data_IF_089927789952
#
_entry.id   IF_089927789952
#
_cell.length_a   1.000
_cell.length_b   1.000
_cell.length_c   1.000
_cell.angle_alpha   90.00
_cell.angle_beta   90.00
_cell.angle_gamma   90.00
#
_symmetry.space_group_name_H-M   'P 1'
#
loop_
_entity.id
_entity.type
_entity.pdbx_description
1 polymer ?
#
# COMPACT_ATOMS: atom_id res chain seq x y z
N UNK A 1 -8.79 19.40 8.81
CA UNK A 1 -7.50 19.04 8.39
C UNK A 1 -6.61 19.55 7.39
N UNK A 2 -7.57 20.40 6.40
CA UNK A 2 -6.84 21.42 4.97
C UNK A 2 -6.07 22.54 5.59
N UNK A 3 -6.67 22.89 6.60
CA UNK A 3 -6.04 24.09 7.27
C UNK A 3 -4.52 23.82 8.00
N UNK A 4 -4.55 22.53 8.65
CA UNK A 4 -3.35 22.63 9.06
C UNK A 4 -1.98 21.71 8.49
N UNK A 5 -2.54 21.44 6.98
CA UNK A 5 -2.12 20.84 5.98
C UNK A 5 -1.87 21.31 4.64
N UNK A 6 -1.70 23.21 5.33
CA UNK A 6 -1.72 24.03 4.22
C UNK A 6 -2.52 24.06 2.72
N UNK A 7 -3.58 22.87 2.99
CA UNK A 7 -4.40 22.27 1.65
C UNK A 7 -3.77 21.19 0.79
N UNK A 8 -3.14 20.33 1.59
CA UNK A 8 -2.55 19.49 1.30
C UNK A 8 -3.79 18.03 1.40
N UNK A 9 -3.77 17.28 0.76
CA UNK A 9 -4.74 16.14 1.14
C UNK A 9 -3.59 15.21 1.58
N UNK A 10 -3.88 15.02 2.89
CA UNK A 10 -2.59 13.49 3.66
C UNK A 10 -3.17 12.34 3.76
N UNK A 11 -5.01 12.39 4.19
CA UNK A 11 -5.40 11.11 4.57
C UNK A 11 -6.73 10.62 3.69
N UNK A 12 -7.07 11.34 2.47
CA UNK A 12 -8.43 10.92 1.81
C UNK A 12 -8.11 9.62 1.57
N UNK A 13 -7.36 9.33 0.82
CA UNK A 13 -6.88 7.65 0.99
C UNK A 13 -6.72 6.50 1.88
N UNK A 14 -6.51 6.89 2.82
CA UNK A 14 -6.96 5.88 4.30
C UNK A 14 -8.09 6.11 4.47
N UNK A 15 -9.14 7.32 4.86
CA UNK A 15 -9.85 6.99 5.39
C UNK A 15 -10.89 6.58 4.45
N UNK A 16 -11.04 6.79 2.99
CA UNK A 16 -11.61 5.93 2.13
C UNK A 16 -11.05 3.96 2.04
N UNK A 17 -10.31 3.87 2.61
CA UNK A 17 -9.75 2.31 2.79
C UNK A 17 -10.36 2.01 4.15
N UNK A 18 -10.36 2.62 4.71
CA UNK A 18 -10.50 2.21 6.68
C UNK A 18 -11.89 2.22 6.38
N UNK A 19 -12.71 2.97 6.36
CA UNK A 19 -14.42 3.61 6.29
C UNK A 19 -14.63 1.89 5.42
N UNK A 20 -14.26 1.22 4.39
CA UNK A 20 -14.33 0.09 3.30
C UNK A 20 -14.18 -0.93 4.32
N UNK A 21 -13.35 -1.40 4.82
CA UNK A 21 -12.74 -2.28 5.69
C UNK A 21 -13.70 -2.30 6.94
N UNK A 22 -13.85 -0.92 7.99
CA UNK A 22 -14.57 -1.20 9.00
C UNK A 22 -16.49 -1.20 8.29
N UNK A 23 -16.38 -1.10 6.99
CA UNK A 23 -18.09 -1.42 6.56
C UNK A 23 -17.83 -2.69 6.48
N UNK A 24 -17.02 -3.39 5.99
CA UNK A 24 -17.01 -4.99 5.71
C UNK A 24 -16.97 -5.47 6.89
N UNK A 25 -15.89 -5.54 7.65
CA UNK A 25 -15.86 -6.00 9.24
C UNK A 25 -17.56 -5.74 10.11
N UNK A 26 -18.24 -4.99 10.29
CA UNK A 26 -19.42 -4.39 10.15
C UNK A 26 -20.73 -5.40 9.87
N UNK A 27 -20.43 -5.62 8.61
CA UNK A 27 -21.43 -6.53 7.96
C UNK A 27 -20.79 -7.84 8.14
N UNK A 28 -19.64 -8.31 8.51
CA UNK A 28 -19.51 -9.46 9.29
C UNK A 28 -19.48 -10.04 10.27
N UNK A 29 -20.61 -8.88 11.27
CA UNK A 29 -20.50 -9.09 12.81
C UNK A 29 -21.29 -10.78 12.98
N UNK A 30 -20.72 -11.08 13.72
CA UNK A 30 -21.63 -12.25 14.04
C UNK A 30 -21.29 -14.13 13.60
N UNK A 31 -19.87 -13.98 12.30
CA UNK A 31 -20.06 -14.74 11.48
C UNK A 31 -18.15 -14.90 12.02
N UNK A 32 -17.80 -16.36 11.70
CA UNK A 32 -15.98 -16.32 11.55
C UNK A 32 -15.60 -15.94 10.48
N UNK A 33 -14.69 -14.89 10.93
CA UNK A 33 -14.24 -13.98 9.40
C UNK A 33 -12.61 -14.42 9.79
N UNK A 34 -11.81 -13.89 9.13
CA UNK A 34 -10.15 -13.75 8.68
C UNK A 34 -10.25 -12.58 7.84
N UNK A 35 -8.95 -12.04 8.39
CA UNK A 35 -8.88 -11.06 7.43
C UNK A 35 -8.60 -11.02 5.94
N UNK A 36 -8.22 -12.19 5.55
CA UNK A 36 -8.55 -12.16 3.78
C UNK A 36 -10.26 -11.81 3.63
N UNK A 37 -11.14 -13.07 4.38
CA UNK A 37 -12.61 -13.09 4.05
C UNK A 37 -13.38 -11.46 4.62
N UNK A 38 -12.41 -10.61 4.91
CA UNK A 38 -13.31 -8.97 5.41
C UNK A 38 -12.48 -8.12 3.88
N UNK A 39 -11.12 -8.68 3.42
CA UNK A 39 -10.67 -7.82 2.63
C UNK A 39 -11.58 -7.72 0.84
N UNK A 40 -11.51 -9.62 1.09
CA UNK A 40 -13.00 -9.99 -0.33
C UNK A 40 -13.90 -9.39 -0.04
N UNK A 41 -14.55 -9.56 1.01
CA UNK A 41 -16.07 -8.83 0.75
C UNK A 41 -16.13 -7.11 0.39
N UNK A 42 -15.00 -6.24 1.15
CA UNK A 42 -14.47 -5.05 0.58
C UNK A 42 -14.63 -5.40 -0.95
N UNK A 43 -14.40 -5.91 -1.78
CA UNK A 43 -14.25 -6.08 -3.33
C UNK A 43 -15.81 -6.12 -3.50
N UNK A 44 -15.87 -7.40 -2.99
CA UNK A 44 -17.63 -7.24 -3.26
C UNK A 44 -18.90 -6.12 -2.81
N UNK A 45 -18.30 -5.57 -1.92
CA UNK A 45 -19.03 -4.17 -1.55
C UNK A 45 -19.20 -3.09 -2.84
N UNK A 46 -17.68 -2.98 -3.15
CA UNK A 46 -17.42 -1.64 -3.79
C UNK A 46 -17.39 -2.01 -5.41
N UNK A 47 -16.67 -3.12 -5.99
CA UNK A 47 -16.15 -3.62 -7.01
C UNK A 47 -17.27 -3.02 -8.17
N UNK A 48 -18.90 -2.90 -8.40
CA UNK A 48 -20.04 -2.15 -9.58
C UNK A 48 -19.83 -0.74 -9.42
N UNK A 49 -19.58 -0.09 -8.21
CA UNK A 49 -18.91 0.74 -7.97
C UNK A 49 -17.42 1.72 -8.69
N UNK A 50 -16.58 0.97 -7.96
CA UNK A 50 -15.48 1.86 -8.49
C UNK A 50 -15.30 1.40 -9.99
N UNK A 51 -15.64 0.19 -10.24
CA UNK A 51 -15.64 0.21 -11.94
C UNK A 51 -16.20 1.25 -12.93
N UNK A 52 -17.47 1.17 -12.33
CA UNK A 52 -18.43 2.67 -13.11
C UNK A 52 -17.38 3.92 -13.03
N UNK A 53 -16.70 4.22 -11.32
CA UNK A 53 -16.39 5.40 -11.40
C UNK A 53 -15.19 5.47 -12.05
N UNK A 54 -13.92 4.50 -12.57
CA UNK A 54 -13.07 4.12 -13.03
C UNK A 54 -13.30 4.30 -14.58
N UNK A 55 -14.48 3.83 -15.00
CA UNK A 55 -14.78 3.62 -16.70
C UNK A 55 -14.74 5.19 -16.85
N UNK A 56 -15.92 6.28 -16.15
CA UNK A 56 -16.35 7.29 -16.45
C UNK A 56 -14.77 8.08 -16.17
N UNK A 57 -13.81 7.60 -15.48
CA UNK A 57 -12.53 8.64 -14.89
C UNK A 57 -11.66 8.50 -16.45
N UNK A 58 -11.95 7.20 -17.04
CA UNK A 58 -11.76 7.03 -18.47
C UNK A 58 -11.78 7.58 -19.66
N UNK A 59 -13.22 8.28 -19.75
CA UNK A 59 -14.01 8.42 -21.26
C UNK A 59 -14.24 9.91 -20.36
N UNK A 60 -14.28 10.48 -19.25
CA UNK A 60 -14.88 11.92 -18.68
C UNK A 60 -13.10 13.22 -18.61
N UNK A 61 -12.91 13.65 -18.38
CA UNK A 61 -11.92 14.79 -18.28
C UNK A 61 -11.55 14.83 -16.86
N UNK A 62 -10.18 14.07 -16.70
CA UNK A 62 -9.52 13.90 -15.13
C UNK A 62 -9.80 14.57 -14.71
N UNK A 63 -10.14 14.84 -13.27
CA UNK A 63 -10.31 15.70 -11.98
C UNK A 63 -9.49 15.57 -11.37
N UNK A 64 -8.86 14.61 -11.07
CA UNK A 64 -7.44 14.28 -10.25
C UNK A 64 -6.54 13.91 -10.75
N UNK A 65 -5.24 13.66 -9.77
CA UNK A 65 -4.30 12.84 -10.50
C UNK A 65 -4.11 11.97 -10.40
N UNK A 66 -4.91 11.21 -9.71
CA UNK A 66 -4.87 9.62 -9.68
C UNK A 66 -5.85 9.15 -10.92
N UNK A 67 -6.94 9.74 -11.69
CA UNK A 67 -7.78 9.95 -12.94
C UNK A 67 -6.91 10.25 -13.72
N UNK A 68 -6.23 11.07 -13.59
CA UNK A 68 -5.17 11.48 -14.96
C UNK A 68 -3.77 10.08 -15.13
N UNK A 69 -3.38 9.55 -14.04
CA UNK A 69 -2.75 8.14 -13.94
C UNK A 69 -3.28 6.85 -14.50
N UNK A 70 -4.91 7.00 -14.34
CA UNK A 70 -5.24 6.10 -14.67
C UNK A 70 -5.56 6.09 -16.72
N UNK A 71 -5.93 7.35 -16.57
CA UNK A 71 -6.71 7.62 -18.19
C UNK A 71 -5.26 7.15 -19.14
N UNK A 72 -3.27 7.56 -18.42
CA UNK A 72 -2.76 7.14 -19.05
C UNK A 72 -2.15 5.36 -19.14
N UNK A 73 -2.24 5.20 -17.58
CA UNK A 73 -1.67 3.86 -17.80
C UNK A 73 -2.46 2.68 -16.77
N UNK A 74 -3.83 3.07 -17.04
CA UNK A 74 -4.82 2.08 -16.25
C UNK A 74 -4.58 1.65 -14.74
N UNK A 75 -3.71 2.30 -14.02
CA UNK A 75 -3.32 2.53 -12.93
C UNK A 75 -4.66 3.22 -12.22
N UNK A 76 -5.61 2.24 -11.51
CA UNK A 76 -6.75 2.79 -11.23
C UNK A 76 -6.30 2.88 -9.16
N UNK A 77 -4.88 3.15 -8.69
CA UNK A 77 -4.72 3.39 -7.15
C UNK A 77 -5.68 2.65 -6.38
N UNK A 78 -5.94 3.74 -5.65
CA UNK A 78 -7.17 2.50 -4.11
C UNK A 78 -8.10 2.91 -4.64
N UNK A 79 -8.85 3.25 -5.64
CA UNK A 79 -10.54 2.32 -6.45
C UNK A 79 -9.90 1.19 -6.57
N UNK A 80 -9.16 1.17 -7.59
CA UNK A 80 -9.18 -0.50 -8.20
C UNK A 80 -8.50 -1.52 -6.94
N UNK A 81 -7.74 -0.80 -6.05
CA UNK A 81 -7.39 -1.83 -4.66
C UNK A 81 -8.70 -2.36 -4.44
N UNK A 82 -9.54 -1.18 -4.36
CA UNK A 82 -10.74 -1.44 -3.07
C UNK A 82 -11.78 -2.73 -3.98
N UNK A 83 -12.12 -1.87 -5.45
CA UNK A 83 -12.68 -3.09 -6.28
C UNK A 83 -11.63 -4.43 -6.34
N UNK A 84 -10.70 -4.79 -6.06
CA UNK A 84 -10.50 -6.20 -5.68
C UNK A 84 -10.28 -6.84 -5.01
N UNK A 85 -10.52 -5.68 -4.02
CA UNK A 85 -10.56 -6.50 -2.48
C UNK A 85 -9.18 -6.20 -1.72
N UNK A 86 -8.30 -5.35 -2.09
CA UNK A 86 -7.21 -4.90 -1.77
C UNK A 86 -6.79 -5.80 -1.81
N UNK A 87 -6.16 -6.29 -3.48
CA UNK A 87 -5.19 -7.58 -3.52
C UNK A 87 -3.57 -6.92 -2.94
N UNK A 88 -3.45 -5.91 -3.49
CA UNK A 88 -1.74 -5.62 -2.77
C UNK A 88 -1.40 -5.87 -1.19
N UNK A 89 -2.76 -5.51 -0.45
CA UNK A 89 -2.81 -5.77 1.10
C UNK A 89 -2.79 -7.59 1.22
N UNK A 90 -3.84 -8.55 0.77
CA UNK A 90 -4.17 -9.57 0.62
C UNK A 90 -2.70 -10.17 0.18
N UNK A 91 -2.79 -10.18 -0.52
CA UNK A 91 -1.45 -11.02 -1.67
C UNK A 91 -0.16 -10.72 -1.42
N UNK A 92 0.44 -9.22 -0.70
CA UNK A 92 1.52 -9.12 -0.16
C UNK A 92 1.50 -9.12 0.90
N UNK A 93 1.13 -7.63 1.82
CA UNK A 93 1.59 -7.26 2.68
C UNK A 93 1.10 -7.96 4.25
N UNK A 94 -0.35 -8.79 4.26
CA UNK A 94 -0.11 -9.75 5.26
C UNK A 94 0.41 -11.09 5.10
N UNK A 95 1.13 -11.12 4.28
CA UNK A 95 1.73 -12.94 3.93
C UNK A 95 3.04 -12.52 4.78
N UNK A 96 3.49 -10.82 4.01
CA UNK A 96 5.10 -10.93 4.82
C UNK A 96 4.79 -10.31 6.28
N UNK A 97 3.47 -9.67 6.35
CA UNK A 97 3.37 -9.56 7.72
C UNK A 97 3.50 -10.11 8.94
N UNK A 98 2.63 -11.37 8.41
CA UNK A 98 2.87 -12.71 9.24
C UNK A 98 3.76 -13.53 9.30
N UNK A 99 4.26 -13.65 7.70
CA UNK A 99 5.92 -14.41 8.27
C UNK A 99 6.85 -13.70 9.30
N UNK A 100 6.80 -11.99 9.25
CA UNK A 100 7.80 -11.29 9.91
C UNK A 100 7.60 -11.77 11.88
N UNK A 101 6.21 -11.77 11.68
CA UNK A 101 5.68 -12.30 13.65
C UNK A 101 6.10 -13.74 13.64
N UNK A 102 5.90 -14.68 12.87
CA UNK A 102 6.23 -15.92 13.15
C UNK A 102 7.60 -15.85 13.37
N UNK A 103 8.76 -15.13 12.35
CA UNK A 103 9.77 -14.75 12.58
C UNK A 103 10.51 -14.22 14.15
N UNK A 104 9.68 -13.73 15.27
CA UNK A 104 9.71 -13.21 16.40
C UNK A 104 10.15 -11.61 16.11
N UNK A 105 9.67 -11.00 15.24
CA UNK A 105 9.60 -9.34 14.76
C UNK A 105 8.62 -8.70 15.90
N UNK A 106 8.98 -7.45 16.04
CA UNK A 106 7.85 -6.91 16.72
C UNK A 106 6.50 -6.26 16.04
N UNK A 107 5.40 -6.22 16.61
CA UNK A 107 4.57 -5.61 15.23
C UNK A 107 4.79 -4.36 14.38
N UNK A 108 5.71 -3.48 14.65
CA UNK A 108 5.76 -2.79 14.03
C UNK A 108 7.18 -2.73 13.16
N UNK A 109 7.67 -3.56 13.39
CA UNK A 109 8.89 -3.93 12.61
C UNK A 109 8.25 -5.04 11.21
N UNK A 110 7.48 -5.86 11.59
CA UNK A 110 6.32 -6.93 10.60
C UNK A 110 5.73 -5.73 9.94
N UNK A 111 5.16 -4.60 10.30
CA UNK A 111 4.80 -3.64 9.56
C UNK A 111 5.60 -2.98 8.44
N UNK A 112 6.71 -2.55 9.19
CA UNK A 112 7.87 -2.26 8.30
C UNK A 112 8.32 -3.28 6.79
N UNK A 113 8.46 -4.70 6.84
CA UNK A 113 8.43 -5.17 6.17
C UNK A 113 7.40 -5.18 5.26
N UNK A 114 6.49 -5.80 5.54
CA UNK A 114 4.80 -5.65 4.93
C UNK A 114 5.03 -4.43 4.19
N UNK A 115 5.56 -3.07 4.84
CA UNK A 115 4.90 -2.15 4.03
C UNK A 115 6.54 -2.37 2.68
N UNK A 116 7.43 -2.66 2.98
CA UNK A 116 8.56 -2.61 2.05
C UNK A 116 8.09 -3.92 1.09
N UNK A 117 7.56 -4.64 1.03
CA UNK A 117 7.07 -5.30 0.80
C UNK A 117 5.93 -4.85 -0.57
N UNK A 118 5.47 -4.43 -0.18
CA UNK A 118 4.25 -3.39 -1.17
C UNK A 118 4.88 -2.43 -1.78
N UNK A 119 5.75 -1.71 -1.41
CA UNK A 119 6.30 -0.38 -2.16
C UNK A 119 7.52 -1.17 -3.33
N UNK A 120 7.83 -2.56 -3.36
CA UNK A 120 8.42 -3.45 -3.68
C UNK A 120 7.66 -3.66 -5.13
N UNK A 121 5.94 -3.86 -5.11
CA UNK A 121 5.34 -4.67 -6.27
C UNK A 121 4.24 -3.91 -6.50
N UNK A 122 3.81 -3.02 -5.85
CA UNK A 122 3.22 -1.64 -6.10
C UNK A 122 3.05 -0.45 -6.89
N UNK A 123 2.57 -0.16 -7.56
CA UNK A 123 2.26 1.33 -8.53
C UNK A 123 2.52 2.51 -7.27
N UNK A 124 3.43 3.30 -6.58
CA UNK A 124 2.62 4.52 -6.01
C UNK A 124 2.53 6.00 -7.11
N UNK A 125 1.42 6.01 -6.95
CA UNK A 125 0.77 7.06 -7.55
C UNK A 125 1.71 8.45 -7.22
N UNK A 126 1.66 8.61 -5.96
CA UNK A 126 2.11 9.43 -4.74
C UNK A 126 3.55 9.91 -5.16
N UNK A 127 4.35 8.67 -5.13
CA UNK A 127 5.62 8.76 -5.94
C UNK A 127 6.00 9.35 -6.91
N UNK A 128 4.64 8.87 -8.26
CA UNK A 128 4.91 8.99 -9.58
C UNK A 128 4.74 11.06 -9.45
N UNK A 129 3.84 11.02 -8.73
CA UNK A 129 3.15 12.56 -8.69
C UNK A 129 4.60 13.93 -8.23
N UNK A 130 5.21 13.40 -7.16
CA UNK A 130 6.27 13.89 -6.72
C UNK A 130 7.68 13.33 -7.29
N UNK A 131 7.90 12.58 -7.59
CA UNK A 131 9.64 12.21 -8.06
C UNK A 131 9.56 11.81 -9.41
N UNK A 132 8.08 11.84 -10.75
CA UNK A 132 7.94 11.14 -11.62
C UNK A 132 8.09 9.70 -11.87
N UNK A 133 8.09 9.19 -13.18
CA UNK A 133 8.56 8.32 -13.31
C UNK A 133 9.68 7.54 -12.72
N UNK A 134 10.90 7.98 -12.90
CA UNK A 134 12.20 7.86 -12.75
C UNK A 134 12.11 7.84 -10.65
N UNK A 135 11.80 8.56 -10.01
CA UNK A 135 11.90 9.17 -8.95
C UNK A 135 10.89 7.36 -8.47
N UNK A 136 9.73 7.21 -8.51
CA UNK A 136 9.12 6.22 -8.30
C UNK A 136 9.69 4.40 -8.82
N UNK A 137 10.33 4.89 -9.77
CA UNK A 137 11.17 3.27 -10.22
C UNK A 137 12.46 2.92 -9.47
N UNK A 138 12.83 4.25 -9.47
CA UNK A 138 14.13 4.02 -8.08
C UNK A 138 13.64 3.55 -6.73
N UNK A 139 12.39 4.26 -6.53
CA UNK A 139 11.94 3.88 -5.23
C UNK A 139 11.67 2.43 -5.18
N UNK A 140 11.05 1.71 -6.06
CA UNK A 140 10.44 0.35 -6.25
C UNK A 140 11.61 -0.58 -6.28
N UNK A 141 12.87 -0.27 -6.84
CA UNK A 141 14.29 -0.84 -6.73
C UNK A 141 14.47 -1.02 -5.68
N UNK A 142 14.87 -0.10 -4.66
CA UNK A 142 15.53 0.23 -3.33
C UNK A 142 14.75 -0.89 -2.34
N UNK A 143 13.13 -0.80 -2.52
CA UNK A 143 12.26 -1.67 -2.13
C UNK A 143 12.26 -3.16 -2.39
N UNK A 144 12.39 -3.48 -3.53
CA UNK A 144 13.33 -4.40 -4.14
C UNK A 144 14.18 -5.48 -3.39
N UNK A 145 15.08 -4.44 -3.49
CA UNK A 145 16.18 -5.08 -2.55
C UNK A 145 16.27 -5.60 -1.23
N UNK A 146 15.72 -4.22 -0.18
CA UNK A 146 15.24 -4.27 1.37
C UNK A 146 14.05 -5.71 1.14
N UNK A 147 13.54 -5.98 0.57
CA UNK A 147 12.23 -7.11 0.64
C UNK A 147 12.89 -8.30 0.42
N UNK A 148 13.80 -8.45 -0.67
CA UNK A 148 14.09 -9.68 -0.70
C UNK A 148 15.13 -10.10 0.21
N UNK A 149 15.80 -9.27 0.86
CA UNK A 149 17.24 -9.46 2.26
C UNK A 149 16.75 -9.63 3.09
N UNK A 150 15.38 -9.07 3.40
CA UNK A 150 14.48 -8.92 4.83
C UNK A 150 13.79 -10.75 4.42
N UNK A 151 13.62 -11.16 3.40
CA UNK A 151 12.47 -12.20 3.20
C UNK A 151 13.47 -13.55 3.25
N UNK A 152 14.89 -13.32 2.82
CA UNK A 152 15.68 -14.45 2.84
C UNK A 152 16.16 -14.25 3.85
N UNK A 153 16.13 -13.60 4.75
CA UNK A 153 16.38 -13.71 6.57
C UNK A 153 15.25 -14.23 7.23
N UNK A 154 14.00 -14.18 6.84
CA UNK A 154 13.26 -14.61 7.73
C UNK A 154 13.34 -16.04 7.33
N UNK A 155 13.33 -16.57 6.35
CA UNK A 155 13.45 -18.08 5.42
C UNK A 155 14.80 -18.91 6.13
N UNK A 156 15.63 -18.13 6.63
CA UNK A 156 16.79 -18.68 7.15
C UNK A 156 16.69 -18.86 8.76
N UNK A 157 15.91 -17.83 8.91
CA UNK A 157 15.70 -18.01 10.73
C UNK A 157 16.23 -16.77 11.19
N UNK A 158 17.26 -15.88 10.39
CA UNK A 158 17.89 -14.59 10.87
C UNK A 158 17.42 -13.71 10.98
N UNK A 159 16.17 -13.21 11.16
CA UNK A 159 15.35 -12.00 11.17
C UNK A 159 16.20 -10.91 11.49
N UNK A 160 16.23 -11.33 13.32
CA UNK A 160 16.50 -11.04 14.46
C UNK A 160 18.19 -10.00 13.92
N UNK A 161 19.09 -11.04 13.30
CA UNK A 161 20.19 -10.30 13.33
C UNK A 161 20.79 -9.36 11.98
N UNK A 162 19.83 -8.96 11.15
CA UNK A 162 19.86 -8.00 10.35
C UNK A 162 18.76 -6.93 10.54
N UNK A 163 18.14 -6.95 11.39
CA UNK A 163 16.85 -6.38 11.69
C UNK A 163 17.27 -4.64 12.33
N UNK A 164 18.38 -4.49 12.61
CA UNK A 164 18.71 -2.90 12.98
C UNK A 164 19.79 -2.21 11.76
N UNK A 165 20.24 -3.28 10.89
CA UNK A 165 20.55 -2.76 9.74
C UNK A 165 19.28 -2.35 8.75
N UNK A 166 18.23 -3.33 8.27
CA UNK A 166 17.42 -2.73 7.84
C UNK A 166 16.80 -1.98 8.27
N UNK A 167 16.27 -1.28 9.97
CA UNK A 167 15.22 -0.14 10.66
C UNK A 167 17.06 0.98 9.68
N UNK A 168 17.78 0.57 9.78
CA UNK A 168 19.07 1.84 9.77
C UNK A 168 19.33 2.38 7.87
N UNK A 169 18.86 1.11 7.36
CA UNK A 169 18.63 2.03 6.21
C UNK A 169 17.72 2.15 5.62
N UNK A 170 16.26 1.78 6.23
CA UNK A 170 14.99 2.23 5.69
C UNK A 170 14.89 3.97 6.49
N UNK A 171 15.52 3.96 7.77
CA UNK A 171 15.49 5.42 8.10
C UNK A 171 16.39 6.56 7.18
N UNK A 172 17.68 5.74 6.59
CA UNK A 172 18.69 6.53 5.56
C UNK A 172 17.81 7.07 4.04
N UNK A 173 17.43 5.93 4.02
CA UNK A 173 16.03 6.25 2.42
C UNK A 173 14.81 6.96 2.76
N UNK A 174 14.52 6.68 3.92
CA UNK A 174 13.16 7.88 4.18
C UNK A 174 13.85 9.55 4.26
N UNK A 175 15.26 9.79 5.12
CA UNK A 175 15.97 10.80 4.69
C UNK A 175 16.08 11.39 3.22
N UNK A 176 16.62 10.54 2.37
CA UNK A 176 16.42 10.72 1.14
C UNK A 176 15.60 11.10 0.56
N UNK A 177 14.13 9.94 0.44
CA UNK A 177 13.21 10.54 0.00
C UNK A 177 12.39 11.71 0.73
N UNK A 178 12.24 12.55 1.75
CA UNK A 178 12.15 13.84 2.49
C UNK A 178 12.87 14.85 1.76
N UNK A 179 14.24 14.49 1.66
CA UNK A 179 15.28 15.65 0.61
C UNK A 179 14.67 15.95 -0.93
N UNK A 180 14.48 14.35 -1.60
CA UNK A 180 14.07 14.28 -3.08
C UNK A 180 12.31 14.88 -3.46
N UNK A 181 11.57 15.14 -1.80
CA UNK A 181 9.82 15.56 -2.05
C UNK A 181 9.25 14.02 -2.76
N UNK A 182 9.70 13.13 -2.50
CA UNK A 182 9.46 11.93 -2.66
C UNK A 182 8.19 11.54 -1.56
#
# INVERSE_FOLDING_TARGET
MRRATAGVNTHKGAIFSLGIACASLGMSWGEPFSAEHILLRCGEMTRLRMQDELENARQGQARTFGEQVYQKKGVGGVRAEAAGGFAGVRETALPRLNAALDAGLSLNDAALCALTALMARTEDTNAVRRGGEAGAKAMREKAQILDSRMTAAIAAGKAQEVLDDFRHELTLWDQELTRQRI
#
